data_IF_815145497918
#
_entry.id   IF_815145497918
#
_cell.length_a   1.000
_cell.length_b   1.000
_cell.length_c   1.000
_cell.angle_alpha   90.00
_cell.angle_beta   90.00
_cell.angle_gamma   90.00
#
_symmetry.space_group_name_H-M   'P 1'
#
loop_
_entity.id
_entity.type
_entity.pdbx_description
1 polymer ?
#
# COMPACT_ATOMS: atom_id res chain seq x y z
N UNK A 1 -8.61 11.82 21.37
CA UNK A 1 -7.35 11.29 21.36
C UNK A 1 -7.47 9.53 21.18
N UNK A 2 -8.52 9.04 21.50
CA UNK A 2 -9.34 7.57 20.70
C UNK A 2 -9.31 7.26 19.32
N UNK A 3 -10.04 8.39 18.79
CA UNK A 3 -10.19 8.14 17.04
C UNK A 3 -8.73 8.01 16.68
N UNK A 4 -7.52 9.02 16.75
CA UNK A 4 -6.39 9.44 16.41
C UNK A 4 -5.46 8.06 16.62
N UNK A 5 -5.27 7.45 18.30
CA UNK A 5 -5.03 6.06 17.90
C UNK A 5 -5.41 4.87 17.93
N UNK A 6 -6.14 4.87 17.52
CA UNK A 6 -7.38 3.66 16.84
C UNK A 6 -6.68 3.70 15.11
N UNK A 7 -6.91 5.06 14.67
CA UNK A 7 -6.51 4.97 13.55
C UNK A 7 -4.86 4.82 12.72
N UNK A 8 -4.25 5.23 13.99
CA UNK A 8 -2.85 4.77 13.61
C UNK A 8 -2.27 3.41 14.23
N UNK A 9 -3.17 2.61 15.25
CA UNK A 9 -3.33 1.27 15.26
C UNK A 9 -3.77 0.37 14.59
N UNK A 10 -4.33 0.49 13.53
CA UNK A 10 -4.89 0.19 12.55
C UNK A 10 -6.30 -1.28 12.96
N UNK A 11 -7.26 -0.95 12.77
CA UNK A 11 -8.64 -1.31 13.56
C UNK A 11 -8.69 -2.71 12.93
N UNK A 12 -8.41 -2.78 11.51
CA UNK A 12 -8.94 -4.30 10.94
C UNK A 12 -7.62 -5.57 10.79
N UNK A 13 -6.52 -4.47 10.57
CA UNK A 13 -5.02 -5.36 10.49
C UNK A 13 -3.62 -4.78 10.52
N UNK A 14 -4.33 -3.98 11.55
CA UNK A 14 -2.78 -3.13 11.99
C UNK A 14 -1.78 -2.24 11.21
N UNK A 15 -2.71 -2.08 10.23
CA UNK A 15 -2.47 -1.02 9.24
C UNK A 15 -2.77 0.22 9.46
N UNK A 16 -1.97 1.37 9.56
CA UNK A 16 -3.16 2.76 9.76
C UNK A 16 -3.29 3.23 8.89
N UNK A 17 -5.31 3.59 9.30
CA UNK A 17 -5.79 4.13 8.43
C UNK A 17 -5.69 5.61 7.97
N UNK A 18 -5.78 5.56 6.25
CA UNK A 18 -5.79 7.03 5.76
C UNK A 18 -6.50 7.43 4.82
N UNK A 19 -6.71 8.27 4.49
CA UNK A 19 -8.38 9.14 3.91
C UNK A 19 -9.41 9.16 4.07
N UNK A 20 -9.33 9.15 5.55
CA UNK A 20 -10.79 9.07 6.22
C UNK A 20 -11.46 10.13 7.28
N UNK A 21 -12.09 10.47 7.07
CA UNK A 21 -13.34 11.56 7.76
C UNK A 21 -13.91 11.23 8.77
N UNK A 22 -13.55 11.70 10.46
CA UNK A 22 -14.65 11.55 11.25
C UNK A 22 -15.36 12.65 12.15
N UNK A 23 -16.39 12.35 12.12
CA UNK A 23 -17.33 13.40 12.38
C UNK A 23 -18.14 13.23 14.16
N UNK A 24 -18.08 13.54 14.83
CA UNK A 24 -18.86 13.33 16.16
C UNK A 24 -20.68 13.92 15.78
N UNK A 25 -21.34 13.20 15.79
CA UNK A 25 -22.53 13.42 15.69
C UNK A 25 -23.35 13.65 17.00
N UNK A 26 -23.40 12.53 17.98
CA UNK A 26 -23.53 12.51 19.17
C UNK A 26 -23.02 11.93 20.21
N UNK A 27 -22.76 12.53 21.35
CA UNK A 27 -22.02 11.83 22.53
C UNK A 27 -22.99 11.99 23.92
N UNK A 28 -23.40 11.29 24.69
CA UNK A 28 -24.17 10.78 26.24
C UNK A 28 -23.27 10.53 26.85
N UNK A 29 -22.94 11.50 27.94
CA UNK A 29 -21.53 11.69 29.09
C UNK A 29 -22.23 10.81 30.37
N UNK A 30 -22.30 11.15 31.02
CA UNK A 30 -22.58 9.87 32.21
C UNK A 30 -21.33 10.59 33.54
N UNK A 31 -21.44 11.74 34.52
CA UNK A 31 -19.89 12.30 35.27
C UNK A 31 -19.71 11.68 36.54
N UNK A 32 -20.60 10.47 36.88
CA UNK A 32 -19.93 10.05 37.94
C UNK A 32 -19.83 8.71 37.01
N UNK A 33 -19.74 8.09 36.24
CA UNK A 33 -19.09 6.93 35.92
C UNK A 33 -18.37 6.78 34.32
N UNK A 34 -17.80 8.30 34.26
CA UNK A 34 -17.45 8.51 33.14
C UNK A 34 -15.69 8.61 33.22
N UNK A 35 -15.22 8.26 32.61
CA UNK A 35 -13.47 8.98 32.33
C UNK A 35 -13.01 8.70 30.86
N UNK A 36 -11.89 9.21 30.87
CA UNK A 36 -11.28 9.58 29.90
C UNK A 36 -10.73 8.67 29.01
N UNK A 37 -10.48 7.88 29.36
CA UNK A 37 -9.87 6.27 29.03
C UNK A 37 -10.85 5.56 28.68
N UNK A 38 -12.45 5.37 29.45
CA UNK A 38 -13.70 5.45 28.61
C UNK A 38 -13.65 5.24 27.52
N UNK A 39 -14.18 7.13 27.50
CA UNK A 39 -14.51 7.67 25.75
C UNK A 39 -13.53 7.60 24.56
N UNK A 40 -12.41 7.48 25.24
CA UNK A 40 -11.04 7.05 24.24
C UNK A 40 -11.32 5.41 23.66
N UNK A 41 -11.89 4.25 24.54
CA UNK A 41 -11.66 3.58 24.44
C UNK A 41 -13.24 2.80 23.82
N UNK A 42 -14.40 3.30 23.89
CA UNK A 42 -15.65 3.45 23.05
C UNK A 42 -15.30 4.14 21.78
N UNK A 43 -14.84 5.19 21.59
CA UNK A 43 -14.21 6.00 20.32
C UNK A 43 -13.48 5.19 19.22
N UNK A 44 -12.55 4.21 20.13
CA UNK A 44 -11.55 3.19 19.29
C UNK A 44 -12.79 2.22 19.03
N UNK A 45 -13.75 1.60 19.45
CA UNK A 45 -14.61 0.71 19.34
C UNK A 45 -15.22 1.24 18.06
N UNK A 46 -16.63 2.54 18.09
CA UNK A 46 -16.69 3.32 17.36
C UNK A 46 -16.52 3.42 15.67
N UNK A 47 -15.05 3.51 16.00
CA UNK A 47 -14.16 3.67 14.68
C UNK A 47 -13.87 1.86 14.16
N UNK A 48 -13.69 0.98 14.71
CA UNK A 48 -13.46 -0.13 14.23
C UNK A 48 -14.88 -0.76 13.57
N UNK A 49 -15.98 -0.33 14.50
CA UNK A 49 -17.27 -1.30 13.87
C UNK A 49 -17.46 -0.36 12.12
N UNK A 50 -17.27 1.07 12.35
CA UNK A 50 -17.66 1.87 11.24
C UNK A 50 -16.48 1.65 9.65
N UNK A 51 -15.06 0.99 10.21
CA UNK A 51 -14.11 1.04 9.05
C UNK A 51 -14.59 -0.66 8.75
N UNK A 52 -14.85 -1.23 9.31
CA UNK A 52 -15.54 -3.02 9.23
C UNK A 52 -16.46 -3.11 8.39
N UNK A 53 -17.71 -1.98 8.55
CA UNK A 53 -18.79 -2.19 7.81
C UNK A 53 -18.34 -0.92 6.41
N UNK A 54 -17.32 -0.42 5.94
CA UNK A 54 -17.13 0.37 4.54
C UNK A 54 -16.01 -0.44 4.06
N UNK A 55 -15.63 -1.58 4.23
CA UNK A 55 -15.57 -2.41 3.05
C UNK A 55 -13.90 -1.45 2.73
N UNK A 56 -12.99 -1.55 3.84
CA UNK A 56 -11.26 -0.75 3.25
C UNK A 56 -10.53 -1.35 2.33
N UNK A 57 -9.99 -0.39 1.58
CA UNK A 57 -9.38 -0.84 0.21
C UNK A 57 -7.99 -0.88 1.13
N UNK A 58 -6.99 -2.11 0.71
CA UNK A 58 -5.47 -2.36 0.97
C UNK A 58 -4.52 -1.52 0.11
N UNK A 59 -3.92 -0.74 0.70
CA UNK A 59 -2.93 0.23 -0.20
C UNK A 59 -1.81 -0.48 0.04
N UNK A 60 -0.50 -0.69 -1.47
CA UNK A 60 1.06 -1.33 -1.37
C UNK A 60 1.70 0.17 -1.74
N UNK A 61 2.71 -0.04 -0.90
CA UNK A 61 3.91 0.99 -1.32
C UNK A 61 4.33 0.64 -2.41
N UNK A 62 4.59 1.81 -3.71
CA UNK A 62 5.31 2.02 -4.70
C UNK A 62 6.16 2.36 -5.18
N UNK A 63 7.00 1.97 -5.16
CA UNK A 63 8.52 2.57 -5.69
C UNK A 63 8.64 3.14 -7.07
N UNK A 64 9.35 4.14 -7.18
CA UNK A 64 9.87 4.90 -8.63
C UNK A 64 11.31 3.85 -8.36
N UNK A 65 11.81 3.36 -9.61
CA UNK A 65 13.07 2.58 -9.79
C UNK A 65 13.66 2.81 -11.27
N UNK A 66 14.60 3.64 -10.87
CA UNK A 66 15.24 4.18 -12.02
C UNK A 66 16.34 2.94 -12.40
N UNK A 67 16.53 2.50 -13.76
CA UNK A 67 17.46 1.33 -14.18
C UNK A 67 18.44 2.00 -14.69
N UNK A 68 19.53 1.87 -14.78
CA UNK A 68 20.77 2.62 -15.61
C UNK A 68 21.30 0.89 -16.16
N UNK A 69 21.42 0.90 -17.79
CA UNK A 69 21.94 -0.55 -18.36
C UNK A 69 22.36 -0.16 -19.42
N UNK A 70 23.10 -0.97 -20.17
CA UNK A 70 23.34 -1.16 -21.68
C UNK A 70 22.30 -1.61 -22.59
N UNK A 71 22.03 -0.71 -23.63
CA UNK A 71 20.85 -0.74 -24.53
C UNK A 71 20.83 -2.12 -24.67
N UNK A 72 21.58 -2.56 -24.88
CA UNK A 72 21.74 -4.48 -24.96
C UNK A 72 20.48 -4.72 -24.33
N UNK A 73 20.41 -4.75 -22.95
CA UNK A 73 19.91 -5.27 -21.93
C UNK A 73 18.52 -4.90 -21.49
N UNK A 74 17.65 -3.63 -22.54
CA UNK A 74 16.96 -2.82 -21.70
C UNK A 74 15.63 -4.19 -22.09
N UNK A 75 15.79 -4.86 -23.17
CA UNK A 75 14.32 -5.54 -22.95
C UNK A 75 14.13 -6.17 -21.75
N UNK A 76 15.40 -7.48 -22.17
CA UNK A 76 15.52 -8.20 -20.50
C UNK A 76 15.03 -7.30 -19.24
N UNK A 77 15.16 -6.27 -18.95
CA UNK A 77 15.26 -5.13 -17.72
C UNK A 77 13.58 -5.00 -17.41
N UNK A 78 13.09 -4.87 -18.97
CA UNK A 78 11.93 -4.50 -18.91
C UNK A 78 10.80 -5.69 -19.02
N UNK A 79 11.49 -6.75 -19.40
CA UNK A 79 10.91 -7.73 -19.09
C UNK A 79 10.25 -8.43 -17.49
N UNK A 80 11.75 -8.33 -16.95
CA UNK A 80 11.72 -8.54 -15.35
C UNK A 80 10.94 -7.13 -14.75
N UNK A 81 10.74 -5.86 -15.07
CA UNK A 81 9.98 -5.24 -14.31
C UNK A 81 8.34 -5.13 -14.32
N UNK A 82 7.85 -6.03 -15.55
CA UNK A 82 6.95 -6.43 -15.95
C UNK A 82 6.65 -7.76 -15.17
N UNK A 83 7.42 -8.69 -15.06
CA UNK A 83 7.05 -9.91 -14.35
C UNK A 83 6.66 -10.08 -13.15
N UNK A 84 7.34 -8.69 -12.25
CA UNK A 84 7.29 -7.86 -11.00
C UNK A 84 6.16 -6.89 -10.98
N UNK A 85 4.53 -7.40 -11.42
CA UNK A 85 3.94 -6.39 -11.95
C UNK A 85 4.07 -4.80 -12.07
N UNK A 86 5.27 -4.40 -12.05
CA UNK A 86 5.48 -3.27 -12.37
C UNK A 86 5.08 -2.93 -13.93
N UNK A 87 5.68 -1.34 -13.45
CA UNK A 87 5.14 -0.63 -15.15
C UNK A 87 6.09 0.64 -15.75
N UNK A 88 6.71 0.77 -16.85
CA UNK A 88 7.62 1.54 -17.51
C UNK A 88 7.10 2.88 -17.89
N UNK A 89 7.63 3.93 -17.23
CA UNK A 89 6.85 5.21 -17.75
C UNK A 89 7.22 5.81 -18.56
N UNK A 90 8.69 5.67 -18.87
CA UNK A 90 10.07 6.28 -19.95
C UNK A 90 11.13 5.32 -19.93
N UNK A 91 11.39 5.67 -21.55
CA UNK A 91 13.13 5.21 -21.36
C UNK A 91 13.56 6.24 -22.16
N UNK A 92 14.79 6.43 -21.86
CA UNK A 92 15.91 7.59 -22.19
C UNK A 92 16.95 7.10 -22.90
N UNK A 93 17.52 6.94 -23.95
CA UNK A 93 19.11 6.94 -24.10
C UNK A 93 19.63 7.25 -24.28
N UNK A 94 20.59 7.40 -23.58
CA UNK A 94 22.09 8.17 -22.99
C UNK A 94 23.48 7.56 -23.28
N UNK A 95 23.91 7.84 -24.75
CA UNK A 95 24.87 7.67 -25.38
C UNK A 95 24.76 5.72 -25.61
N UNK A 96 25.79 4.97 -24.76
CA UNK A 96 26.15 3.66 -24.38
C UNK A 96 25.18 3.20 -23.30
N UNK A 97 24.40 4.03 -22.52
CA UNK A 97 23.63 3.44 -21.72
C UNK A 97 21.97 3.90 -21.81
N UNK A 98 21.21 2.96 -21.19
CA UNK A 98 19.60 3.61 -21.41
C UNK A 98 19.03 3.86 -20.20
N UNK A 99 18.32 4.90 -19.38
CA UNK A 99 17.28 4.78 -18.54
C UNK A 99 16.25 4.62 -18.67
N UNK A 100 15.69 3.48 -17.72
CA UNK A 100 14.63 3.16 -17.88
C UNK A 100 13.99 3.60 -16.58
N UNK A 101 13.01 3.97 -16.80
CA UNK A 101 11.89 4.37 -15.12
C UNK A 101 11.00 3.60 -15.18
N UNK A 102 10.60 3.03 -13.95
CA UNK A 102 9.05 2.66 -13.97
C UNK A 102 8.90 2.55 -12.50
N UNK A 103 7.80 2.19 -12.51
CA UNK A 103 6.86 2.45 -10.72
C UNK A 103 6.69 0.72 -10.26
N UNK A 104 7.22 0.34 -9.65
CA UNK A 104 6.97 -1.40 -8.97
C UNK A 104 6.71 -1.42 -8.05
N UNK A 105 6.04 -2.20 -7.34
CA UNK A 105 5.42 -2.59 -5.78
C UNK A 105 6.75 -2.97 -5.03
N UNK A 106 6.93 -2.05 -3.99
CA UNK A 106 8.28 -3.00 -3.10
C UNK A 106 8.26 -4.19 -2.65
N UNK A 107 6.90 -4.40 -2.68
CA UNK A 107 6.82 -6.48 -2.26
C UNK A 107 7.65 -6.84 -3.25
N UNK A 108 7.54 -6.84 -4.56
CA UNK A 108 8.38 -7.25 -5.69
C UNK A 108 9.58 -7.27 -5.86
N UNK A 109 10.42 -5.83 -5.01
CA UNK A 109 11.68 -5.61 -5.13
C UNK A 109 12.67 -6.34 -4.07
N UNK A 110 11.78 -7.02 -3.04
CA UNK A 110 13.32 -7.92 -2.50
C UNK A 110 13.77 -8.76 -3.41
N UNK A 111 15.44 -8.48 -3.43
CA UNK A 111 16.33 -9.35 -3.79
C UNK A 111 16.64 -8.92 -5.15
N UNK A 112 15.65 -7.66 -5.89
CA UNK A 112 16.01 -6.80 -7.21
C UNK A 112 17.58 -7.05 -7.54
N UNK A 113 18.36 -6.57 -6.15
CA UNK A 113 19.86 -6.09 -6.89
C UNK A 113 20.21 -7.47 -7.43
N UNK A 114 19.94 -8.67 -6.90
CA UNK A 114 20.50 -10.01 -7.35
C UNK A 114 20.02 -10.75 -8.85
N UNK A 115 18.82 -10.59 -8.97
CA UNK A 115 18.23 -10.22 -10.29
C UNK A 115 18.56 -9.55 -11.29
N UNK A 116 18.92 -8.41 -11.31
CA UNK A 116 18.88 -7.38 -12.47
C UNK A 116 20.86 -7.58 -12.18
N UNK A 117 21.58 -7.59 -11.58
CA UNK A 117 23.29 -8.27 -11.80
C UNK A 117 22.73 -9.80 -12.71
N UNK A 118 22.47 -10.39 -12.48
CA UNK A 118 22.50 -11.91 -13.02
C UNK A 118 21.74 -11.34 -14.82
N UNK A 119 20.77 -11.10 -14.58
CA UNK A 119 20.18 -10.48 -16.16
C UNK A 119 20.95 -9.59 -17.00
N UNK A 120 22.22 -8.63 -16.40
CA UNK A 120 23.13 -7.53 -17.10
C UNK A 120 24.25 -7.59 -16.84
N UNK A 121 24.20 -8.95 -16.82
CA UNK A 121 25.71 -9.35 -16.32
C UNK A 121 26.87 -8.46 -15.17
N UNK A 122 25.91 -8.07 -14.59
CA UNK A 122 26.60 -6.96 -13.57
C UNK A 122 26.68 -5.67 -14.22
N UNK A 123 26.22 -5.41 -15.42
CA UNK A 123 26.47 -4.18 -15.56
C UNK A 123 24.95 -2.84 -15.68
N UNK A 124 24.73 -3.24 -14.84
CA UNK A 124 23.07 -2.13 -14.61
C UNK A 124 23.12 -2.06 -13.17
N UNK A 125 22.74 -0.78 -12.92
CA UNK A 125 22.51 -0.30 -11.77
C UNK A 125 20.87 0.18 -11.79
N UNK A 126 20.42 0.64 -10.33
CA UNK A 126 19.16 1.00 -9.93
C UNK A 126 19.48 1.89 -8.78
N UNK A 127 18.52 2.52 -8.52
CA UNK A 127 17.47 3.62 -7.69
C UNK A 127 16.27 2.98 -7.46
N UNK A 128 16.20 3.38 -5.89
CA UNK A 128 14.15 3.60 -5.97
C UNK A 128 13.96 4.56 -5.08
N UNK A 129 12.95 5.19 -5.24
CA UNK A 129 12.63 6.46 -4.10
C UNK A 129 10.92 5.82 -3.87
N UNK A 130 10.60 5.85 -2.74
CA UNK A 130 8.93 5.77 -2.13
C UNK A 130 8.45 6.82 -3.27
N UNK A 131 7.19 7.04 -3.90
CA UNK A 131 6.26 7.12 -4.98
C UNK A 131 5.28 7.69 -4.36
N UNK A 132 4.32 6.52 -4.03
CA UNK A 132 2.82 6.76 -3.54
C UNK A 132 2.61 5.06 -2.88
N UNK A 133 1.40 5.85 -2.30
CA UNK A 133 0.49 4.61 -1.92
C UNK A 133 -0.29 3.86 -3.09
N UNK A 134 -0.29 2.92 -3.57
CA UNK A 134 -1.25 2.30 -4.69
C UNK A 134 -2.25 1.35 -4.00
N UNK A 135 -3.27 1.29 -4.69
CA UNK A 135 -4.55 -0.05 -4.27
C UNK A 135 -4.03 -1.48 -4.64
N UNK A 136 -3.75 -2.48 -3.63
CA UNK A 136 -3.82 -3.63 -4.36
C UNK A 136 -4.78 -4.08 -5.66
N UNK A 137 -4.21 -5.01 -6.54
CA UNK A 137 -4.73 -5.63 -7.52
C UNK A 137 -5.72 -6.31 -6.71
N UNK A 138 -6.96 -6.93 -7.36
CA UNK A 138 -8.07 -7.58 -6.83
C UNK A 138 -7.59 -9.00 -6.15
N UNK A 139 -6.47 -9.76 -7.16
CA UNK A 139 -6.75 -11.35 -6.69
C UNK A 139 -5.37 -10.98 -5.14
N UNK A 140 -4.50 -10.29 -5.27
CA UNK A 140 -3.59 -10.20 -4.29
C UNK A 140 -3.93 -9.96 -2.66
N UNK A 141 -4.99 -8.24 -2.91
CA UNK A 141 -5.44 -8.09 -1.72
C UNK A 141 -6.87 -8.91 -1.27
N UNK A 142 -7.05 -10.03 -1.86
CA UNK A 142 -7.94 -11.22 -0.95
C UNK A 142 -6.91 -11.78 -0.32
N UNK A 143 -5.96 -12.38 -0.96
CA UNK A 143 -5.00 -13.79 -0.19
C UNK A 143 -4.12 -12.44 0.37
N UNK A 144 -3.94 -11.37 0.77
CA UNK A 144 -3.45 -10.56 2.37
C UNK A 144 -4.76 -10.57 3.22
N UNK A 145 -5.85 -10.14 3.00
CA UNK A 145 -7.03 -10.24 3.59
C UNK A 145 -7.32 -11.67 4.26
N UNK A 146 -7.25 -12.71 3.61
CA UNK A 146 -7.75 -13.93 3.93
C UNK A 146 -6.76 -14.32 5.34
N UNK A 147 -5.54 -14.20 4.84
CA UNK A 147 -3.90 -14.41 5.40
C UNK A 147 -4.44 -13.50 6.36
N UNK A 148 -4.90 -12.08 7.25
CA UNK A 148 -5.30 -11.65 8.25
C UNK A 148 -6.37 -11.67 8.87
N UNK A 149 -7.29 -12.44 8.17
CA UNK A 149 -8.49 -12.54 9.00
C UNK A 149 -10.22 -11.87 8.53
N UNK A 150 -9.62 -11.21 7.46
CA UNK A 150 -10.63 -9.66 7.36
C UNK A 150 -11.59 -10.35 6.82
N UNK A 151 -12.84 -10.74 6.99
CA UNK A 151 -14.05 -10.74 6.32
C UNK A 151 -14.62 -9.80 6.22
N UNK A 152 -14.90 -9.33 4.80
CA UNK A 152 -15.52 -7.52 4.00
C UNK A 152 -16.34 -8.33 3.03
N UNK A 153 -17.37 -8.48 3.18
CA UNK A 153 -18.55 -8.66 1.75
C UNK A 153 -18.50 -6.89 1.08
N UNK A 154 -18.08 -7.18 -0.25
CA UNK A 154 -18.37 -6.48 -1.39
C UNK A 154 -19.77 -6.05 -1.06
N UNK A 155 -20.47 -6.59 -1.28
CA UNK A 155 -22.14 -6.03 -1.56
C UNK A 155 -22.45 -5.08 -0.39
N UNK A 156 -21.84 -4.91 0.89
CA UNK A 156 -22.57 -3.88 1.70
C UNK A 156 -21.86 -2.76 1.81
N UNK A 157 -21.16 -2.30 0.67
CA UNK A 157 -20.20 -1.09 0.40
C UNK A 157 -21.07 -0.26 -1.01
N UNK A 158 -22.22 -1.40 -1.76
CA UNK A 158 -23.21 -0.76 -2.86
C UNK A 158 -24.49 0.31 -2.47
N UNK A 159 -24.49 0.14 -1.19
CA UNK A 159 -25.79 0.80 -1.23
C UNK A 159 -25.98 2.23 -0.12
N UNK A 160 -24.74 3.09 -0.35
CA UNK A 160 -25.04 3.53 0.61
C UNK A 160 -23.92 5.44 -0.03
N UNK A 161 -24.47 6.14 -0.95
CA UNK A 161 -24.13 6.76 -2.07
C UNK A 161 -25.21 8.02 -1.38
#
# INVERSE_FOLDING_TARGET
TGVMGAVGAGPIAGFPLDGIRVELVEARLHESDSSEIGYSTAAAMALRDAVSSACPILKEPVMKVDVVCPGEYVGDVIGDISARRGRVSSMEPRGEVSLVDARVPLAELFGYTTSLRSLTQGRASYTMQFLEFAEVPPAAALALKQRMGIACNPADAAGRG
#
